data_IF_089969773166
#
_entry.id   IF_089969773166
#
_cell.length_a   1.000
_cell.length_b   1.000
_cell.length_c   1.000
_cell.angle_alpha   90.00
_cell.angle_beta   90.00
_cell.angle_gamma   90.00
#
_symmetry.space_group_name_H-M   'P 1'
#
loop_
_entity.id
_entity.type
_entity.pdbx_description
1 polymer ?
#
# COMPACT_ATOMS: atom_id res chain seq x y z
N UNK A 1 -19.68 -18.10 16.76
CA UNK A 1 -19.91 -16.36 15.89
C UNK A 1 -19.17 -16.20 14.65
N UNK A 2 -19.51 -15.92 14.06
CA UNK A 2 -18.61 -15.53 12.67
C UNK A 2 -18.44 -13.97 13.57
N UNK A 3 -17.11 -13.89 14.05
CA UNK A 3 -17.04 -12.63 14.29
C UNK A 3 -15.68 -11.66 13.20
N UNK A 4 -15.45 -12.68 11.99
CA UNK A 4 -14.19 -12.09 11.14
C UNK A 4 -14.77 -11.98 9.76
N UNK A 5 -15.43 -10.96 9.56
CA UNK A 5 -15.30 -10.28 8.09
C UNK A 5 -14.66 -9.89 7.83
N UNK A 6 -13.86 -10.80 6.65
CA UNK A 6 -12.85 -10.17 5.73
C UNK A 6 -13.37 -9.19 4.50
N UNK A 7 -12.68 -8.12 4.22
CA UNK A 7 -12.65 -7.50 3.10
C UNK A 7 -11.80 -6.84 2.75
N UNK A 8 -11.49 -7.41 1.47
CA UNK A 8 -10.15 -7.40 0.51
C UNK A 8 -10.38 -6.24 -0.84
N UNK A 9 -9.00 -5.52 -0.62
CA UNK A 9 -8.75 -4.55 -1.86
C UNK A 9 -7.64 -5.26 -3.27
N UNK A 10 -8.22 -4.86 -3.92
CA UNK A 10 -7.22 -5.85 -5.02
C UNK A 10 -6.34 -4.34 -5.38
N UNK A 11 -5.19 -4.42 -4.85
CA UNK A 11 -4.16 -3.57 -4.54
C UNK A 11 -3.36 -3.43 -6.03
N UNK A 12 -3.32 -4.17 -7.07
CA UNK A 12 -3.26 -3.55 -8.27
C UNK A 12 -4.04 -2.98 -9.26
N UNK A 13 -5.21 -3.05 -8.92
CA UNK A 13 -6.46 -2.63 -9.35
C UNK A 13 -6.94 -1.24 -9.25
N UNK A 14 -7.42 -1.07 -7.58
CA UNK A 14 -7.65 -0.19 -6.65
C UNK A 14 -6.86 0.12 -5.97
N UNK A 15 -5.75 -0.35 -5.67
CA UNK A 15 -4.59 0.14 -4.56
C UNK A 15 -4.42 1.81 -5.24
N UNK A 16 -4.09 2.16 -5.95
CA UNK A 16 -4.12 3.71 -6.52
C UNK A 16 -4.75 4.34 -5.98
N UNK A 17 -5.94 3.83 -5.83
CA UNK A 17 -7.62 4.98 -5.54
C UNK A 17 -7.25 4.98 -3.99
N UNK A 18 -7.25 3.14 -3.06
CA UNK A 18 -7.07 3.78 -1.97
C UNK A 18 -5.89 4.25 -1.16
N UNK A 19 -4.48 4.47 -1.49
CA UNK A 19 -3.66 4.86 -1.09
C UNK A 19 -3.76 6.78 -1.35
N UNK A 20 -4.08 7.15 -2.76
CA UNK A 20 -4.71 8.49 -2.46
C UNK A 20 -5.14 8.62 -1.92
N UNK A 21 -6.67 8.24 -1.09
CA UNK A 21 -7.35 8.09 -0.69
C UNK A 21 -6.76 8.30 0.81
N UNK A 22 -6.10 7.45 1.79
CA UNK A 22 -5.40 7.22 2.47
C UNK A 22 -4.32 8.68 2.46
N UNK A 23 -3.31 8.64 1.76
CA UNK A 23 -2.35 10.08 1.28
C UNK A 23 -3.33 11.41 1.69
N UNK A 24 -4.38 11.53 1.61
CA UNK A 24 -5.33 13.42 1.40
C UNK A 24 -5.90 12.81 2.84
N UNK A 25 -6.20 12.20 3.57
CA UNK A 25 -6.56 11.64 5.04
C UNK A 25 -5.45 12.29 5.68
N UNK A 26 -4.30 11.24 5.66
CA UNK A 26 -3.50 11.67 6.58
C UNK A 26 -2.81 12.87 6.60
N UNK A 27 -2.61 14.12 5.64
CA UNK A 27 -1.97 14.71 5.31
C UNK A 27 -3.21 16.15 5.96
N UNK A 28 -4.31 15.78 5.37
CA UNK A 28 -5.68 17.09 6.02
C UNK A 28 -5.41 17.01 7.67
N UNK A 29 -5.56 15.57 8.38
CA UNK A 29 -5.65 15.52 9.02
C UNK A 29 -4.23 15.80 10.18
N UNK A 30 -3.28 15.88 9.57
CA UNK A 30 -2.02 15.95 10.25
C UNK A 30 -1.88 16.70 11.49
N UNK A 31 -2.06 17.67 11.45
CA UNK A 31 -2.19 18.78 12.72
C UNK A 31 -3.50 19.05 13.72
N UNK A 32 -4.42 17.97 13.27
CA UNK A 32 -5.23 17.98 14.30
C UNK A 32 -5.13 17.77 15.68
N UNK A 33 -5.94 18.46 16.80
CA UNK A 33 -5.69 18.69 18.14
C UNK A 33 -6.79 17.61 18.75
N UNK A 34 -7.82 17.23 17.98
CA UNK A 34 -8.86 16.48 18.17
C UNK A 34 -8.73 14.63 18.38
N UNK A 35 -8.69 14.44 19.53
CA UNK A 35 -8.02 13.24 19.59
C UNK A 35 -8.89 11.67 18.77
N UNK A 36 -9.93 12.18 18.56
CA UNK A 36 -10.60 10.99 17.49
C UNK A 36 -10.35 11.26 15.88
N UNK A 37 -9.75 12.39 16.24
CA UNK A 37 -8.78 12.73 14.61
C UNK A 37 -7.51 12.17 14.52
N UNK A 38 -7.16 12.32 15.63
CA UNK A 38 -5.72 12.01 15.83
C UNK A 38 -5.54 10.13 15.52
N UNK A 39 -6.62 9.60 16.28
CA UNK A 39 -6.55 8.08 15.95
C UNK A 39 -7.10 7.31 14.78
N UNK A 40 -7.91 8.16 14.20
CA UNK A 40 -8.22 7.74 12.87
C UNK A 40 -7.13 7.80 11.51
N UNK A 41 -6.08 9.01 11.97
CA UNK A 41 -4.51 9.13 11.32
C UNK A 41 -3.65 8.07 11.50
N UNK A 42 -3.80 8.01 12.82
CA UNK A 42 -2.80 6.78 13.80
C UNK A 42 -3.25 5.78 12.66
N UNK A 43 -4.85 5.00 12.59
CA UNK A 43 -5.35 4.00 11.86
C UNK A 43 -4.92 4.21 10.45
N UNK A 44 -5.45 4.98 9.44
CA UNK A 44 -4.88 5.69 8.06
C UNK A 44 -3.55 5.27 7.49
N UNK A 45 -2.38 5.65 8.79
CA UNK A 45 -1.01 5.12 8.51
C UNK A 45 -0.75 3.54 8.38
N UNK A 46 -1.09 3.12 9.67
CA UNK A 46 -0.68 1.74 9.81
C UNK A 46 -1.67 1.10 8.77
N UNK A 47 -3.00 1.22 8.17
CA UNK A 47 -3.75 0.59 7.18
C UNK A 47 -2.42 0.71 5.57
N UNK A 48 -1.78 2.40 5.28
CA UNK A 48 -1.30 2.69 4.58
C UNK A 48 0.36 1.68 4.57
N UNK A 49 0.61 1.55 5.52
CA UNK A 49 2.07 1.15 5.63
C UNK A 49 1.57 -0.72 5.45
N UNK A 50 0.36 -1.34 5.72
CA UNK A 50 0.36 -2.50 5.78
C UNK A 50 -0.40 -2.72 4.30
N UNK A 51 -0.80 -2.05 3.67
CA UNK A 51 -1.00 -2.25 2.20
C UNK A 51 0.33 -2.11 1.16
N UNK A 52 1.21 -1.37 1.55
CA UNK A 52 2.53 -1.16 1.01
C UNK A 52 3.36 -2.84 1.32
N UNK A 53 3.30 -2.64 2.30
CA UNK A 53 3.97 -3.83 2.54
C UNK A 53 3.25 -5.52 1.96
N UNK A 54 1.69 -5.97 1.99
CA UNK A 54 1.24 -6.83 1.03
C UNK A 54 1.94 -6.46 -0.61
N UNK A 55 1.19 -5.18 -0.92
CA UNK A 55 2.02 -5.23 -2.28
C UNK A 55 3.48 -5.40 -2.57
N UNK A 56 4.33 -5.44 -1.56
CA UNK A 56 5.47 -5.47 -1.75
C UNK A 56 5.70 -7.27 -1.32
N UNK A 57 5.27 -7.65 -0.90
CA UNK A 57 5.18 -9.42 -0.80
C UNK A 57 4.38 -10.05 -1.86
N UNK A 58 3.60 -9.11 -2.41
CA UNK A 58 3.05 -9.76 -3.80
C UNK A 58 4.17 -9.55 -4.97
N UNK A 59 4.76 -8.52 -5.55
CA UNK A 59 5.85 -8.74 -6.31
C UNK A 59 6.77 -9.13 -6.09
N UNK A 60 7.44 -9.95 -5.19
CA UNK A 60 7.98 -10.89 -4.52
C UNK A 60 7.52 -12.12 -4.71
N UNK A 61 6.51 -12.38 -4.40
CA UNK A 61 5.80 -14.04 -4.99
C UNK A 61 5.57 -13.93 -6.24
N UNK A 62 5.52 -12.81 -7.39
CA UNK A 62 5.51 -12.96 -8.74
C UNK A 62 6.80 -13.18 -9.05
N UNK A 63 7.67 -12.59 -8.79
CA UNK A 63 9.52 -12.38 -9.32
C UNK A 63 9.62 -14.09 -8.99
N UNK A 64 9.45 -14.69 -7.89
CA UNK A 64 9.80 -16.27 -7.31
C UNK A 64 8.63 -17.18 -8.54
N UNK A 65 7.70 -16.11 -8.93
CA UNK A 65 7.53 -17.69 -10.12
C UNK A 65 7.50 -17.27 -11.52
N UNK A 66 8.09 -15.98 -11.73
CA UNK A 66 9.21 -15.83 -12.84
C UNK A 66 10.89 -16.75 -12.69
N UNK A 67 10.89 -16.55 -11.10
CA UNK A 67 12.48 -17.11 -11.65
C UNK A 67 12.28 -18.77 -11.80
N UNK A 68 10.62 -19.17 -11.67
CA UNK A 68 10.72 -20.53 -11.72
C UNK A 68 10.62 -20.88 -13.45
N UNK A 69 10.72 -20.55 -14.08
CA UNK A 69 10.14 -20.83 -15.58
C UNK A 69 8.89 -20.25 -16.24
N UNK A 70 8.21 -19.84 -15.18
CA UNK A 70 6.50 -19.48 -15.64
C UNK A 70 6.25 -17.70 -16.36
N UNK A 71 7.24 -17.57 -17.55
CA UNK A 71 6.99 -15.93 -17.41
C UNK A 71 7.26 -15.81 -19.34
N UNK A 72 6.75 -14.89 -19.61
CA UNK A 72 6.94 -14.40 -20.98
C UNK A 72 6.85 -12.61 -20.79
N UNK A 73 7.67 -11.69 -21.89
CA UNK A 73 8.07 -10.46 -21.33
C UNK A 73 7.22 -9.64 -20.96
N UNK A 74 5.90 -10.05 -20.64
CA UNK A 74 4.50 -9.09 -20.52
C UNK A 74 4.61 -9.27 -18.66
N UNK A 75 5.01 -10.17 -18.17
CA UNK A 75 5.13 -10.83 -16.88
C UNK A 75 6.22 -9.44 -16.06
N UNK A 76 7.18 -9.35 -17.18
CA UNK A 76 8.23 -9.04 -16.43
C UNK A 76 8.00 -7.41 -16.48
N UNK A 77 7.48 -6.87 -17.01
CA UNK A 77 7.02 -5.52 -17.90
C UNK A 77 5.94 -4.92 -15.94
N UNK A 78 4.88 -5.76 -15.99
CA UNK A 78 3.84 -5.84 -14.91
C UNK A 78 4.73 -5.94 -13.72
N UNK A 79 5.91 -6.54 -13.75
CA UNK A 79 6.57 -6.39 -12.27
C UNK A 79 7.24 -5.24 -12.12
N UNK A 80 7.86 -4.71 -13.09
CA UNK A 80 8.78 -3.41 -13.14
C UNK A 80 7.75 -2.12 -13.11
N UNK A 81 6.47 -2.28 -13.48
CA UNK A 81 5.53 -0.95 -13.15
C UNK A 81 5.33 -1.53 -11.47
N UNK A 82 4.76 -2.74 -11.35
CA UNK A 82 4.59 -2.65 -9.88
C UNK A 82 5.43 -2.48 -8.91
N UNK A 83 6.96 -2.89 -9.14
CA UNK A 83 8.06 -1.82 -8.04
C UNK A 83 8.14 -0.33 -8.13
N UNK A 84 7.63 0.20 -9.68
CA UNK A 84 7.60 1.34 -9.93
C UNK A 84 6.74 2.29 -9.01
N UNK A 85 5.64 1.84 -8.75
CA UNK A 85 4.56 2.14 -8.17
C UNK A 85 4.84 1.99 -6.37
N UNK A 86 5.13 1.22 -6.15
CA UNK A 86 5.34 0.76 -4.55
C UNK A 86 6.58 1.84 -4.37
N UNK A 87 7.43 1.94 -5.04
CA UNK A 87 8.69 2.74 -4.47
C UNK A 87 8.60 4.34 -4.63
N UNK A 88 7.06 4.42 -5.92
CA UNK A 88 5.96 5.78 -5.42
C UNK A 88 6.03 6.28 -4.01
N UNK A 89 4.75 5.50 -3.88
CA UNK A 89 4.33 5.45 -2.62
C UNK A 89 4.67 5.17 -1.26
N UNK A 90 5.88 4.32 -1.32
CA UNK A 90 6.63 4.33 -0.16
C UNK A 90 7.11 5.71 0.25
N UNK A 91 7.64 6.33 -1.15
CA UNK A 91 8.17 7.97 -0.88
C UNK A 91 7.59 8.25 -0.32
N UNK A 92 5.89 8.50 -0.98
CA UNK A 92 4.88 9.17 -0.72
C UNK A 92 4.18 9.21 0.95
N UNK A 93 4.60 7.69 1.57
CA UNK A 93 4.23 7.73 2.73
C UNK A 93 5.74 8.42 3.81
N UNK A 94 7.09 7.83 3.15
CA UNK A 94 8.14 8.72 4.28
C UNK A 94 7.62 10.36 4.05
N UNK A 95 7.16 11.32 2.94
CA UNK A 95 7.01 12.49 3.13
C UNK A 95 5.54 12.66 4.10
N UNK A 96 5.09 12.00 4.17
CA UNK A 96 3.50 12.25 5.12
C UNK A 96 4.41 11.74 6.51
N UNK A 97 4.52 10.96 6.64
CA UNK A 97 4.68 10.49 8.24
C UNK A 97 5.96 10.39 8.64
N UNK A 98 7.43 10.67 8.18
CA UNK A 98 8.80 11.03 8.54
C UNK A 98 9.01 10.21 8.92
N UNK A 99 8.94 8.48 8.49
CA UNK A 99 9.27 7.12 8.61
C UNK A 99 9.49 6.38 7.21
N UNK A 100 10.58 5.59 7.61
CA UNK A 100 10.94 4.57 6.30
C UNK A 100 9.89 3.28 6.83
N UNK A 101 9.57 2.75 5.72
CA UNK A 101 8.66 1.36 5.86
C UNK A 101 9.73 0.23 5.82
#
# INVERSE_FOLDING_TARGET
MSQNLDFNINLYTDGEMLFNILKVFIRDYKNSTWPHEIERVEFAKKLLADALRAYEEGIKAKEERIQQGFYIDQDLKIVEDMKARLDYWKNKYYELVGEQL
#
